data_IF_533285697643
#
_entry.id   IF_533285697643
#
_cell.length_a   1.000
_cell.length_b   1.000
_cell.length_c   1.000
_cell.angle_alpha   90.00
_cell.angle_beta   90.00
_cell.angle_gamma   90.00
#
_symmetry.space_group_name_H-M   'P 1'
#
loop_
_entity.id
_entity.type
_entity.pdbx_description
1 polymer ?
#
# COMPACT_ATOMS: atom_id res chain seq x y z
N UNK A 1 -4.25 -36.29 31.49
CA UNK A 1 -3.11 -35.02 31.89
C UNK A 1 -3.53 -34.09 30.64
N UNK A 2 -4.17 -33.21 30.71
CA UNK A 2 -4.73 -32.31 29.75
C UNK A 2 -3.96 -31.45 28.77
N UNK A 3 -4.45 -30.93 27.53
CA UNK A 3 -4.02 -29.77 26.95
C UNK A 3 -5.47 -29.36 26.13
N UNK A 4 -6.23 -28.70 27.09
CA UNK A 4 -7.33 -28.38 27.04
C UNK A 4 -7.25 -26.95 26.58
N UNK A 5 -7.91 -25.91 25.26
CA UNK A 5 -8.27 -24.50 25.17
C UNK A 5 -7.58 -23.92 23.83
N UNK A 6 -8.42 -23.42 22.84
CA UNK A 6 -10.01 -23.38 23.10
C UNK A 6 -9.66 -22.64 21.41
N UNK A 7 -11.18 -23.50 20.99
CA UNK A 7 -12.14 -22.97 20.04
C UNK A 7 -12.72 -21.66 20.11
N UNK A 8 -12.57 -20.49 20.13
CA UNK A 8 -13.60 -19.61 20.16
C UNK A 8 -14.30 -19.16 18.72
N UNK A 9 -15.29 -20.01 18.46
CA UNK A 9 -15.91 -19.58 16.82
C UNK A 9 -17.18 -18.28 16.94
N UNK A 10 -16.17 -17.25 16.56
CA UNK A 10 -17.39 -16.30 16.19
C UNK A 10 -18.19 -16.66 14.74
N UNK A 11 -19.50 -16.72 14.71
CA UNK A 11 -20.24 -17.26 13.86
C UNK A 11 -20.64 -16.06 13.32
N UNK A 12 -19.87 -16.27 11.95
CA UNK A 12 -20.68 -15.57 10.37
C UNK A 12 -21.77 -15.81 9.96
N UNK A 13 -23.25 -14.88 10.10
CA UNK A 13 -24.22 -15.78 9.65
C UNK A 13 -24.21 -15.80 8.18
N UNK A 14 -24.91 -16.54 7.71
CA UNK A 14 -24.56 -16.71 6.11
C UNK A 14 -25.60 -16.01 5.43
N UNK A 15 -24.93 -15.62 4.50
CA UNK A 15 -25.57 -14.89 3.04
C UNK A 15 -26.86 -15.62 2.63
N UNK A 16 -28.11 -15.12 3.41
CA UNK A 16 -29.78 -14.74 3.20
C UNK A 16 -30.82 -13.71 2.37
N UNK A 17 -31.00 -14.25 1.15
CA UNK A 17 -32.27 -12.76 0.65
C UNK A 17 -33.33 -13.52 1.54
N UNK A 18 -33.76 -12.53 2.15
CA UNK A 18 -35.68 -12.40 2.80
C UNK A 18 -36.17 -11.29 2.45
N UNK A 19 -37.23 -10.39 1.53
CA UNK A 19 -37.48 -10.02 1.14
C UNK A 19 -38.82 -9.51 2.36
N UNK A 20 -38.93 -9.38 3.68
CA UNK A 20 -40.35 -9.04 3.90
C UNK A 20 -40.58 -7.42 4.93
N UNK A 21 -41.33 -6.92 4.22
CA UNK A 21 -41.75 -5.27 4.93
C UNK A 21 -42.70 -6.01 5.97
N UNK A 22 -42.63 -5.01 6.96
CA UNK A 22 -43.47 -4.20 7.69
C UNK A 22 -42.98 -3.09 9.04
N UNK A 23 -43.56 -1.96 8.71
CA UNK A 23 -43.24 -1.16 9.49
C UNK A 23 -43.99 -1.54 11.46
N UNK A 24 -43.29 -0.97 11.94
CA UNK A 24 -43.89 -0.71 13.30
C UNK A 24 -43.38 0.92 14.09
N UNK A 25 -43.81 1.77 14.20
CA UNK A 25 -43.06 2.76 15.08
C UNK A 25 -43.74 2.75 16.63
N UNK A 26 -42.57 3.32 17.50
CA UNK A 26 -43.14 3.05 19.02
C UNK A 26 -41.85 4.59 19.75
N UNK A 27 -42.05 4.95 20.58
CA UNK A 27 -41.60 6.32 21.27
C UNK A 27 -41.04 6.35 22.53
N UNK A 28 -40.11 7.11 22.82
CA UNK A 28 -39.96 7.92 24.19
C UNK A 28 -39.18 6.65 25.16
N UNK A 29 -38.32 6.96 25.74
CA UNK A 29 -38.45 7.56 27.55
C UNK A 29 -37.48 8.86 27.87
N UNK A 30 -38.14 9.72 28.58
CA UNK A 30 -37.40 10.74 29.18
C UNK A 30 -36.73 10.31 30.63
N UNK A 31 -35.26 10.70 30.61
CA UNK A 31 -35.13 10.92 32.10
C UNK A 31 -33.67 11.53 32.23
N UNK A 32 -32.86 12.96 32.53
CA UNK A 32 -33.02 14.00 33.43
C UNK A 32 -32.33 13.80 34.61
N UNK A 33 -31.05 14.54 34.78
CA UNK A 33 -31.06 15.11 35.83
C UNK A 33 -30.20 14.11 36.91
N UNK A 34 -28.91 14.32 37.72
CA UNK A 34 -28.65 14.82 38.92
C UNK A 34 -27.20 15.52 38.77
N UNK A 35 -27.25 16.74 39.07
CA UNK A 35 -25.66 17.21 39.47
C UNK A 35 -25.57 17.45 40.92
N UNK A 36 -24.08 17.29 41.47
CA UNK A 36 -23.22 17.97 42.64
C UNK A 36 -22.27 18.63 41.89
N UNK A 37 -22.52 19.57 43.08
CA UNK A 37 -21.12 20.63 43.25
C UNK A 37 -20.95 20.76 44.81
N UNK A 38 -19.40 20.77 45.16
CA UNK A 38 -18.74 21.29 45.71
C UNK A 38 -17.95 19.79 46.84
N UNK A 39 -17.00 20.28 48.11
CA UNK A 39 -16.10 21.36 48.19
C UNK A 39 -15.01 20.77 49.18
N UNK A 40 -13.55 21.51 48.41
CA UNK A 40 -12.49 21.42 49.06
C UNK A 40 -12.34 20.83 50.28
N UNK A 41 -10.94 20.24 50.64
CA UNK A 41 -9.94 20.71 51.73
C UNK A 41 -8.61 20.47 51.65
N UNK A 42 -8.06 21.17 52.38
CA UNK A 42 -6.45 21.63 52.18
C UNK A 42 -5.71 20.97 53.13
N UNK A 43 -4.66 20.25 52.92
CA UNK A 43 -4.00 19.50 54.00
C UNK A 43 -2.32 19.61 52.91
N UNK A 44 -1.22 20.13 53.78
CA UNK A 44 -0.01 20.16 53.43
C UNK A 44 1.17 20.10 53.95
N UNK A 45 2.19 19.93 53.71
CA UNK A 45 3.41 19.40 54.57
C UNK A 45 4.76 19.87 53.91
N UNK A 46 5.40 20.47 54.04
CA UNK A 46 6.50 20.86 53.83
C UNK A 46 8.11 19.94 54.09
N UNK A 47 9.15 20.26 53.62
CA UNK A 47 9.79 20.93 52.29
C UNK A 47 11.72 20.28 52.77
N UNK A 48 12.12 20.52 51.75
CA UNK A 48 13.87 20.18 51.77
C UNK A 48 14.39 19.71 50.69
N UNK A 49 15.52 20.24 49.73
CA UNK A 49 15.57 21.39 49.43
C UNK A 49 17.21 21.05 48.22
N UNK A 50 17.37 21.66 47.23
CA UNK A 50 18.81 21.79 46.59
C UNK A 50 19.61 23.12 46.82
N UNK A 51 20.61 23.14 46.68
CA UNK A 51 21.03 24.31 45.21
C UNK A 51 22.16 23.77 45.21
N UNK A 52 22.40 24.66 43.95
CA UNK A 52 23.45 24.61 42.72
C UNK A 52 24.31 25.77 43.07
N UNK A 53 25.62 26.16 42.17
CA UNK A 53 26.15 26.17 40.87
C UNK A 53 27.41 26.26 40.91
N UNK A 54 27.81 25.91 39.37
CA UNK A 54 28.85 27.24 38.71
C UNK A 54 30.19 26.87 39.43
N UNK A 55 31.75 26.68 38.77
CA UNK A 55 31.76 27.16 37.02
C UNK A 55 33.06 25.80 37.02
N UNK A 56 34.02 26.31 36.02
CA UNK A 56 33.92 27.17 34.75
C UNK A 56 34.92 26.02 33.29
N UNK A 57 35.74 26.95 32.62
CA UNK A 57 35.71 26.24 31.32
C UNK A 57 37.76 26.65 31.96
N UNK A 58 38.34 26.30 30.37
CA UNK A 58 38.18 26.24 29.04
C UNK A 58 39.42 25.24 28.14
N UNK A 59 38.90 24.98 27.08
CA UNK A 59 39.47 24.17 25.79
C UNK A 59 40.69 24.97 25.46
N UNK A 60 41.04 23.63 24.16
CA UNK A 60 41.15 23.93 22.51
C UNK A 60 41.26 22.65 21.72
N UNK A 61 40.77 22.80 20.51
CA UNK A 61 41.43 21.29 19.32
C UNK A 61 42.47 21.70 18.80
N UNK A 62 42.89 20.33 18.03
CA UNK A 62 42.87 20.27 16.84
C UNK A 62 42.60 18.93 15.89
N UNK A 63 43.13 19.01 14.57
CA UNK A 63 42.59 17.74 13.86
C UNK A 63 43.81 17.05 13.19
N UNK A 64 43.88 15.84 12.88
CA UNK A 64 44.49 15.11 11.55
C UNK A 64 43.83 13.84 11.98
N UNK A 65 43.27 12.68 10.67
CA UNK A 65 43.57 12.44 9.20
C UNK A 65 44.57 11.52 9.08
N UNK A 66 43.58 10.20 8.86
CA UNK A 66 44.59 9.24 7.87
C UNK A 66 45.29 8.50 7.42
N UNK A 67 45.42 7.31 7.89
CA UNK A 67 45.96 6.01 6.65
C UNK A 67 45.39 4.79 7.67
N UNK A 68 44.89 3.95 7.03
CA UNK A 68 45.41 2.70 6.12
C UNK A 68 46.93 1.69 6.64
N UNK A 69 46.44 0.40 6.67
CA UNK A 69 47.16 -0.43 6.56
C UNK A 69 48.19 -0.98 7.89
N UNK A 70 47.87 -1.81 8.36
CA UNK A 70 48.86 -2.37 9.27
C UNK A 70 48.71 -4.02 8.88
N UNK A 71 49.76 -5.07 9.28
CA UNK A 71 49.93 -6.09 8.99
C UNK A 71 49.06 -7.35 9.07
N UNK A 72 49.01 -8.93 8.63
CA UNK A 72 48.92 -9.44 8.81
C UNK A 72 50.00 -10.21 9.56
N UNK A 73 49.90 -10.70 10.89
CA UNK A 73 51.08 -11.51 11.55
C UNK A 73 49.98 -12.49 11.90
N UNK A 74 50.35 -13.74 10.66
CA UNK A 74 50.50 -15.01 11.41
C UNK A 74 51.25 -15.26 12.55
N UNK A 75 50.22 -16.17 13.33
CA UNK A 75 50.38 -16.70 14.62
C UNK A 75 49.44 -18.04 15.14
N UNK A 76 50.05 -19.19 14.78
CA UNK A 76 49.45 -20.60 15.29
C UNK A 76 49.70 -20.31 16.79
N UNK A 77 48.26 -20.68 17.51
CA UNK A 77 48.44 -20.82 18.73
C UNK A 77 47.02 -22.19 19.08
N UNK A 78 47.00 -22.86 19.54
CA UNK A 78 45.93 -23.89 19.72
C UNK A 78 45.25 -23.48 20.67
N UNK A 79 44.10 -23.30 20.70
CA UNK A 79 43.48 -23.20 21.91
C UNK A 79 41.37 -23.44 20.98
N UNK A 80 41.20 -24.68 21.92
CA UNK A 80 39.48 -25.28 21.01
C UNK A 80 38.70 -24.16 21.42
N UNK A 81 38.20 -23.86 21.12
CA UNK A 81 36.89 -22.56 21.24
C UNK A 81 35.44 -22.92 20.74
N UNK A 82 34.60 -22.96 21.72
CA UNK A 82 33.03 -23.70 20.95
C UNK A 82 32.48 -22.80 19.51
N UNK A 83 32.05 -24.06 18.76
CA UNK A 83 31.09 -24.21 17.90
C UNK A 83 30.18 -22.51 17.91
N UNK A 84 29.93 -21.69 16.80
CA UNK A 84 29.34 -20.87 16.66
C UNK A 84 28.43 -21.08 15.39
N UNK A 85 26.78 -21.68 15.63
CA UNK A 85 26.58 -22.14 14.60
C UNK A 85 25.70 -21.34 13.31
N UNK A 86 26.73 -21.16 12.50
CA UNK A 86 26.79 -20.27 10.92
C UNK A 86 25.88 -21.41 10.25
N UNK A 87 24.33 -20.68 10.14
CA UNK A 87 23.68 -21.45 9.53
C UNK A 87 23.66 -21.87 8.18
N UNK A 88 24.70 -21.33 6.86
CA UNK A 88 24.61 -21.24 5.85
C UNK A 88 25.65 -22.48 5.37
N UNK A 89 26.20 -22.98 6.58
CA UNK A 89 27.34 -24.18 7.02
C UNK A 89 26.31 -25.72 7.09
N UNK A 90 25.53 -25.47 7.63
CA UNK A 90 24.25 -26.50 7.98
C UNK A 90 24.42 -27.79 6.94
N UNK A 91 24.07 -27.34 5.73
CA UNK A 91 23.66 -28.22 4.69
C UNK A 91 25.26 -28.76 4.20
N UNK A 92 26.86 -28.04 4.29
CA UNK A 92 27.67 -28.64 4.07
C UNK A 92 28.41 -30.10 4.99
N UNK A 93 27.98 -29.69 6.55
CA UNK A 93 28.47 -30.03 7.58
C UNK A 93 27.85 -32.01 7.51
N UNK A 94 26.75 -31.95 7.01
CA UNK A 94 25.61 -33.31 6.63
C UNK A 94 26.45 -34.20 5.51
N UNK A 95 27.21 -33.47 4.72
CA UNK A 95 28.39 -34.57 3.65
C UNK A 95 29.05 -34.80 3.90
N UNK A 96 29.11 -36.04 5.14
CA UNK A 96 30.10 -36.68 5.58
C UNK A 96 30.66 -37.83 4.21
N UNK A 97 31.85 -38.16 4.25
CA UNK A 97 32.45 -39.05 3.07
C UNK A 97 32.03 -40.07 3.48
N UNK A 98 31.60 -40.62 4.20
CA UNK A 98 30.97 -42.12 4.53
C UNK A 98 29.50 -42.47 4.18
N UNK A 99 28.60 -40.91 4.00
CA UNK A 99 27.51 -41.20 3.54
C UNK A 99 27.68 -41.09 1.96
N UNK A 100 28.70 -40.23 1.64
CA UNK A 100 28.75 -40.32 -0.04
C UNK A 100 29.22 -41.87 -0.29
N UNK A 101 29.68 -42.41 0.53
CA UNK A 101 30.93 -44.19 0.41
C UNK A 101 29.69 -44.71 0.40
N UNK A 102 28.47 -44.89 1.27
CA UNK A 102 27.34 -45.55 1.13
C UNK A 102 26.64 -45.34 0.44
N UNK A 103 26.31 -44.28 -0.11
CA UNK A 103 25.45 -43.83 -1.12
C UNK A 103 26.23 -44.56 -2.56
N UNK A 104 27.34 -44.36 -2.69
CA UNK A 104 28.19 -44.90 -3.60
C UNK A 104 27.99 -46.44 -4.09
N UNK A 105 28.08 -47.40 -2.67
CA UNK A 105 27.86 -48.49 -2.32
C UNK A 105 26.91 -48.92 -2.71
N UNK A 106 25.60 -48.32 -2.82
CA UNK A 106 23.86 -48.13 -3.15
C UNK A 106 23.65 -48.35 -4.75
N UNK A 107 24.75 -48.08 -5.27
CA UNK A 107 24.29 -47.56 -6.57
C UNK A 107 24.43 -48.90 -7.36
N UNK A 108 23.27 -49.59 -7.92
CA UNK A 108 22.72 -50.29 -9.34
C UNK A 108 22.98 -49.77 -10.16
N UNK A 109 23.34 -50.62 -11.03
CA UNK A 109 23.76 -49.30 -12.75
C UNK A 109 22.54 -48.88 -13.18
N UNK A 110 21.19 -49.29 -13.09
CA UNK A 110 20.01 -48.52 -12.75
C UNK A 110 19.47 -47.37 -12.39
N UNK A 111 20.12 -47.32 -11.34
CA UNK A 111 20.23 -45.95 -10.48
C UNK A 111 21.34 -44.99 -11.30
N UNK A 112 22.17 -45.35 -11.46
CA UNK A 112 23.37 -44.23 -11.97
C UNK A 112 22.79 -43.95 -13.46
N UNK A 113 22.17 -44.94 -14.53
CA UNK A 113 21.68 -44.76 -15.99
C UNK A 113 20.14 -43.53 -15.29
N UNK A 114 19.51 -43.92 -14.39
CA UNK A 114 18.51 -42.81 -14.34
C UNK A 114 18.80 -41.85 -13.75
N UNK A 115 20.04 -41.61 -13.02
CA UNK A 115 20.43 -40.14 -12.87
C UNK A 115 21.40 -39.51 -13.70
N UNK A 116 21.81 -40.24 -14.45
CA UNK A 116 22.49 -39.74 -15.66
C UNK A 116 21.22 -39.28 -16.78
N UNK A 117 20.45 -40.09 -17.11
CA UNK A 117 19.26 -39.04 -17.78
C UNK A 117 18.58 -38.36 -17.34
N UNK A 118 18.13 -38.22 -15.94
CA UNK A 118 17.71 -37.40 -15.19
C UNK A 118 18.70 -36.14 -15.55
N UNK A 119 19.51 -35.77 -15.29
CA UNK A 119 20.89 -34.55 -15.18
C UNK A 119 21.30 -34.48 -17.06
N UNK A 120 21.79 -35.50 -17.71
CA UNK A 120 21.04 -34.49 -19.09
C UNK A 120 19.69 -34.68 -19.49
N UNK A 121 18.92 -34.62 -19.10
CA UNK A 121 17.35 -33.79 -19.88
C UNK A 121 17.67 -32.65 -18.91
N UNK A 122 17.97 -32.51 -17.52
CA UNK A 122 18.17 -31.21 -17.13
C UNK A 122 18.98 -30.24 -17.84
N UNK A 123 20.29 -30.65 -17.75
CA UNK A 123 21.32 -29.95 -19.10
C UNK A 123 20.65 -29.49 -20.57
N UNK A 124 20.23 -30.45 -20.87
CA UNK A 124 19.59 -30.14 -22.23
C UNK A 124 18.42 -29.10 -22.07
N UNK A 125 17.55 -29.09 -21.36
CA UNK A 125 16.17 -28.39 -20.86
C UNK A 125 16.92 -26.90 -20.45
N UNK A 126 18.00 -26.89 -19.85
CA UNK A 126 18.61 -25.33 -19.54
C UNK A 126 19.70 -24.81 -20.82
N UNK A 127 20.26 -25.70 -21.32
CA UNK A 127 20.47 -25.08 -22.84
C UNK A 127 19.69 -24.72 -23.61
N UNK A 128 18.58 -25.39 -24.11
CA UNK A 128 17.11 -24.81 -24.61
C UNK A 128 17.17 -23.55 -24.25
N UNK A 129 16.74 -23.45 -22.60
CA UNK A 129 16.08 -22.14 -21.81
C UNK A 129 17.02 -20.92 -22.57
N UNK A 130 18.75 -21.20 -22.29
CA UNK A 130 19.38 -20.37 -22.20
C UNK A 130 19.90 -19.96 -23.83
N UNK A 131 19.68 -20.88 -24.71
CA UNK A 131 19.52 -20.97 -26.13
C UNK A 131 18.16 -20.01 -26.48
N UNK A 132 16.97 -20.01 -25.98
CA UNK A 132 15.86 -19.12 -26.09
C UNK A 132 16.15 -17.68 -25.34
N UNK A 133 16.28 -17.79 -24.26
CA UNK A 133 16.47 -16.38 -23.43
C UNK A 133 17.69 -15.49 -24.49
N UNK A 134 19.31 -15.99 -24.78
CA UNK A 134 19.61 -15.38 -25.39
C UNK A 134 19.08 -15.16 -27.17
N UNK A 135 18.41 -15.41 -27.30
CA UNK A 135 17.85 -15.47 -29.06
C UNK A 135 17.31 -14.02 -29.16
N UNK A 136 17.43 -13.19 -30.44
CA UNK A 136 16.93 -12.04 -30.75
C UNK A 136 15.33 -12.36 -30.66
N UNK A 137 15.20 -13.03 -31.74
CA UNK A 137 13.69 -13.30 -32.40
C UNK A 137 12.54 -13.70 -30.92
N UNK A 138 12.86 -14.31 -29.67
CA UNK A 138 12.43 -14.30 -28.32
C UNK A 138 12.12 -12.91 -27.82
N UNK A 139 13.13 -12.48 -27.60
CA UNK A 139 12.82 -10.73 -27.14
C UNK A 139 11.61 -9.83 -28.25
N UNK A 140 12.40 -10.24 -29.36
CA UNK A 140 11.39 -9.86 -30.65
C UNK A 140 9.76 -10.12 -30.57
N UNK A 141 9.41 -11.44 -30.13
CA UNK A 141 8.29 -12.16 -30.33
C UNK A 141 7.59 -11.46 -28.72
N UNK A 142 8.42 -11.70 -27.37
CA UNK A 142 7.97 -11.39 -26.40
C UNK A 142 7.48 -9.79 -26.60
N UNK A 143 8.33 -8.86 -26.80
CA UNK A 143 8.35 -7.32 -26.84
C UNK A 143 7.01 -6.77 -28.29
N UNK A 144 6.52 -7.53 -29.31
CA UNK A 144 5.44 -7.53 -29.82
C UNK A 144 4.54 -7.99 -29.44
N UNK A 145 4.54 -9.08 -28.26
CA UNK A 145 3.66 -9.68 -27.43
C UNK A 145 2.93 -8.52 -26.31
N UNK A 146 3.95 -7.33 -25.70
CA UNK A 146 3.83 -6.67 -25.09
C UNK A 146 3.30 -5.27 -26.09
N UNK A 147 3.76 -4.87 -26.36
CA UNK A 147 3.33 -3.80 -27.78
C UNK A 147 1.78 -3.77 -28.20
N UNK A 148 1.74 -5.18 -28.97
CA UNK A 148 0.30 -5.12 -29.08
C UNK A 148 -0.44 -6.35 -28.18
N UNK A 149 -1.40 -5.77 -27.41
CA UNK A 149 -1.39 -6.20 -26.07
C UNK A 149 -2.92 -7.37 -26.12
N UNK A 150 -2.32 -8.37 -25.91
CA UNK A 150 -3.09 -9.38 -25.78
C UNK A 150 -4.56 -9.55 -24.90
N UNK A 151 -5.49 -9.43 -25.94
CA UNK A 151 -6.30 -10.16 -25.08
C UNK A 151 -6.71 -11.10 -24.01
N UNK A 152 -5.72 -12.39 -24.07
CA UNK A 152 -5.61 -13.50 -23.52
C UNK A 152 -5.69 -13.20 -22.27
N UNK A 153 -4.33 -12.19 -22.08
CA UNK A 153 -3.49 -11.89 -21.33
C UNK A 153 -4.73 -11.05 -20.34
N UNK A 154 -5.43 -9.94 -21.13
CA UNK A 154 -6.53 -8.92 -20.33
C UNK A 154 -7.11 -9.76 -19.61
N UNK A 155 -7.94 -10.94 -20.34
CA UNK A 155 -8.98 -11.82 -20.20
C UNK A 155 -8.58 -12.56 -18.74
N UNK A 156 -7.56 -13.57 -18.69
CA UNK A 156 -6.77 -13.99 -17.85
C UNK A 156 -6.50 -13.02 -16.93
N UNK A 157 -5.70 -11.95 -16.82
CA UNK A 157 -5.70 -10.85 -15.44
C UNK A 157 -6.72 -11.05 -14.68
N UNK A 158 -8.20 -10.48 -15.89
CA UNK A 158 -9.52 -10.64 -15.23
C UNK A 158 -10.02 -11.24 -14.32
N UNK A 159 -10.10 -13.06 -14.87
CA UNK A 159 -10.27 -13.83 -14.33
C UNK A 159 -9.69 -14.77 -12.87
N UNK A 160 -8.45 -14.45 -12.96
CA UNK A 160 -7.27 -14.03 -12.03
C UNK A 160 -7.50 -13.60 -11.06
N UNK A 161 -7.88 -12.06 -10.98
CA UNK A 161 -8.46 -11.32 -9.95
C UNK A 161 -9.63 -11.32 -9.45
N UNK A 162 -10.69 -11.87 -9.89
CA UNK A 162 -11.82 -12.34 -9.68
C UNK A 162 -11.94 -13.48 -8.68
N UNK A 163 -10.81 -14.40 -9.24
CA UNK A 163 -10.50 -15.86 -8.58
C UNK A 163 -10.01 -15.29 -7.39
N UNK A 164 -8.98 -14.66 -7.29
CA UNK A 164 -8.65 -13.99 -5.71
C UNK A 164 -9.51 -12.70 -4.93
N UNK A 165 -9.96 -11.94 -5.48
CA UNK A 165 -11.49 -11.59 -4.79
C UNK A 165 -12.65 -12.15 -3.97
N UNK A 166 -12.72 -13.14 -4.60
CA UNK A 166 -13.51 -14.40 -4.03
C UNK A 166 -12.78 -14.73 -3.33
N UNK A 167 -11.60 -15.58 -3.13
CA UNK A 167 -11.25 -16.04 -1.98
C UNK A 167 -10.51 -14.66 -0.72
N UNK A 168 -9.96 -13.32 -1.24
CA UNK A 168 -10.77 -12.44 -0.32
C UNK A 168 -11.76 -12.04 0.24
N UNK A 169 -13.05 -12.10 -0.31
CA UNK A 169 -14.14 -12.18 0.45
C UNK A 169 -14.60 -13.17 1.46
N UNK A 170 -14.09 -14.46 0.93
CA UNK A 170 -13.53 -15.25 2.27
C UNK A 170 -12.90 -15.37 3.42
N UNK A 171 -11.78 -14.61 3.06
CA UNK A 171 -11.28 -14.12 4.06
C UNK A 171 -9.49 -15.04 4.12
N UNK A 172 -9.49 -15.89 2.90
CA UNK A 172 -8.32 -16.78 3.03
C UNK A 172 -7.27 -16.26 1.59
N UNK A 173 -7.17 -15.47 1.40
CA UNK A 173 -6.55 -14.62 -0.03
C UNK A 173 -4.61 -14.06 0.70
N UNK A 174 -3.89 -14.62 0.62
CA UNK A 174 -2.44 -14.46 1.07
C UNK A 174 -2.29 -13.02 0.14
N UNK A 175 -1.00 -12.28 0.74
CA UNK A 175 -0.83 -11.08 0.33
C UNK A 175 -0.54 -10.74 -1.19
N UNK A 176 0.17 -12.32 -1.82
CA UNK A 176 0.31 -12.33 -3.00
C UNK A 176 -0.99 -12.67 -3.97
N UNK A 177 -1.79 -12.80 -3.48
CA UNK A 177 -3.41 -12.74 -4.23
C UNK A 177 -3.95 -11.44 -4.09
N UNK A 178 -3.89 -10.89 -3.05
CA UNK A 178 -4.24 -9.49 -3.16
C UNK A 178 -3.67 -8.53 -3.77
N UNK A 179 -2.29 -8.61 -4.05
CA UNK A 179 -1.64 -8.17 -4.77
C UNK A 179 -1.83 -8.39 -6.20
N UNK A 180 -2.54 -9.30 -6.46
CA UNK A 180 -3.05 -9.71 -8.12
C UNK A 180 -4.05 -9.25 -8.24
N UNK A 181 -5.67 -8.79 -7.12
CA UNK A 181 -6.55 -8.09 -6.94
C UNK A 181 -6.23 -7.14 -7.41
N UNK A 182 -5.00 -6.39 -6.87
CA UNK A 182 -4.80 -4.55 -6.81
C UNK A 182 -4.00 -4.77 -8.84
N UNK A 183 -3.29 -5.38 -8.94
CA UNK A 183 -2.74 -5.17 -10.64
C UNK A 183 -3.87 -5.85 -11.33
N UNK A 184 -4.75 -6.65 -11.48
CA UNK A 184 -5.48 -6.44 -11.99
C UNK A 184 -7.00 -6.10 -12.31
N UNK A 185 -7.11 -5.16 -11.02
CA UNK A 185 -7.95 -3.93 -11.25
C UNK A 185 -6.95 -2.53 -12.16
N UNK A 186 -5.79 -2.48 -11.43
CA UNK A 186 -5.08 -1.40 -12.51
C UNK A 186 -5.06 -2.08 -13.84
N UNK A 187 -4.45 -2.59 -14.15
CA UNK A 187 -4.23 -2.93 -15.73
C UNK A 187 -5.82 -3.01 -16.36
N UNK A 188 -6.92 -2.86 -15.94
CA UNK A 188 -8.55 -3.29 -16.04
C UNK A 188 -8.48 -1.60 -16.34
N UNK A 189 -8.11 -0.99 -15.45
CA UNK A 189 -8.14 0.59 -15.50
C UNK A 189 -7.20 1.62 -16.37
N UNK A 190 -6.30 1.21 -16.46
CA UNK A 190 -4.78 1.93 -16.94
C UNK A 190 -4.44 1.51 -18.40
N UNK A 191 -4.56 0.14 -18.54
CA UNK A 191 -3.72 -0.45 -19.83
C UNK A 191 -4.75 -1.27 -20.90
N UNK A 192 -5.88 -1.79 -20.29
CA UNK A 192 -7.19 -2.42 -20.95
C UNK A 192 -7.33 -1.69 -22.00
N UNK A 193 -7.55 -0.42 -21.63
CA UNK A 193 -8.53 0.53 -22.11
C UNK A 193 -7.96 1.28 -23.31
N UNK A 194 -6.68 2.06 -23.20
CA UNK A 194 -6.27 2.62 -24.17
C UNK A 194 -5.43 1.53 -25.18
N UNK A 195 -4.87 0.30 -24.77
CA UNK A 195 -4.77 -0.96 -25.70
C UNK A 195 -5.97 -1.29 -26.75
N UNK A 196 -7.36 -1.21 -26.38
CA UNK A 196 -8.31 -1.55 -27.05
C UNK A 196 -8.78 -0.71 -27.88
N UNK A 197 -8.60 0.49 -27.54
CA UNK A 197 -8.91 1.77 -28.91
C UNK A 197 -7.46 1.89 -29.80
N UNK A 198 -6.49 1.50 -29.45
CA UNK A 198 -5.34 2.03 -30.08
C UNK A 198 -4.62 0.62 -30.89
N UNK A 199 -4.70 -0.46 -30.17
CA UNK A 199 -4.35 -1.75 -31.24
C UNK A 199 -3.03 -1.61 -30.47
N UNK A 200 -1.99 -0.86 -29.33
CA UNK A 200 -1.16 -1.29 -29.34
C UNK A 200 -0.68 -0.60 -27.85
N UNK A 201 0.26 -0.83 -27.30
CA UNK A 201 0.40 0.20 -26.06
C UNK A 201 1.98 1.01 -25.99
N UNK A 202 1.67 2.35 -25.59
CA UNK A 202 3.40 3.26 -25.75
C UNK A 202 3.02 3.81 -24.23
N UNK A 203 3.95 4.39 -23.79
CA UNK A 203 4.20 5.56 -23.09
C UNK A 203 2.97 6.17 -21.32
N UNK A 204 2.16 6.60 -21.89
CA UNK A 204 1.67 7.12 -20.60
C UNK A 204 0.68 6.10 -19.89
N UNK A 205 0.37 4.63 -20.43
CA UNK A 205 -0.25 3.90 -19.76
C UNK A 205 0.36 2.95 -18.95
N UNK A 206 1.76 2.77 -19.32
CA UNK A 206 2.73 2.03 -18.35
C UNK A 206 2.88 2.84 -17.26
N UNK A 207 3.39 4.24 -17.32
CA UNK A 207 3.46 5.23 -16.30
C UNK A 207 2.46 5.34 -15.16
N UNK A 208 1.33 5.83 -15.94
CA UNK A 208 0.49 5.56 -15.11
C UNK A 208 0.13 4.37 -14.30
N UNK A 209 -0.06 3.12 -14.91
CA UNK A 209 0.05 1.41 -14.16
C UNK A 209 0.87 1.55 -13.36
N UNK A 210 1.96 1.93 -12.96
CA UNK A 210 3.50 1.97 -12.17
C UNK A 210 2.97 3.11 -10.60
N UNK A 211 2.43 4.20 -11.26
CA UNK A 211 2.17 5.01 -10.55
C UNK A 211 0.87 4.93 -9.48
N UNK A 212 0.06 4.40 -10.19
CA UNK A 212 -1.22 3.77 -9.31
C UNK A 212 -1.22 2.58 -8.67
N UNK A 213 -0.30 1.49 -8.84
CA UNK A 213 0.19 0.93 -7.90
C UNK A 213 0.99 1.54 -6.58
N UNK A 214 1.90 2.12 -7.06
CA UNK A 214 2.89 2.88 -5.78
C UNK A 214 1.84 3.91 -4.98
N UNK A 215 0.94 4.86 -5.72
CA UNK A 215 -0.14 5.74 -5.16
C UNK A 215 -1.00 5.03 -4.06
N UNK A 216 -1.48 3.92 -4.37
CA UNK A 216 -2.34 2.93 -3.56
C UNK A 216 -1.47 1.93 -2.18
N UNK A 217 -0.23 1.85 -2.87
CA UNK A 217 0.77 1.66 -1.45
C UNK A 217 1.23 2.38 -0.83
N UNK A 218 1.43 3.14 -0.83
CA UNK A 218 1.61 4.73 0.15
C UNK A 218 1.47 4.11 1.24
N UNK A 219 0.36 3.89 2.02
CA UNK A 219 -0.14 3.37 3.35
C UNK A 219 0.71 2.69 3.99
N UNK A 220 1.08 1.34 3.53
CA UNK A 220 1.71 0.27 3.64
C UNK A 220 3.51 0.94 3.79
N UNK A 221 3.84 1.30 2.67
CA UNK A 221 5.07 1.86 2.86
C UNK A 221 5.40 3.31 3.64
N UNK A 222 4.37 3.63 4.22
CA UNK A 222 4.35 4.93 5.15
C UNK A 222 4.29 3.89 6.68
N UNK A 223 3.62 3.05 6.48
CA UNK A 223 3.62 2.59 8.03
C UNK A 223 4.84 1.51 8.34
N UNK A 224 5.40 0.75 7.23
CA UNK A 224 6.62 0.14 7.24
C UNK A 224 7.55 1.31 7.95
N UNK A 225 7.89 2.41 7.68
CA UNK A 225 8.48 3.32 7.35
C UNK A 225 8.19 4.42 9.23
N UNK A 226 7.43 3.97 9.86
CA UNK A 226 7.13 4.66 10.78
C UNK A 226 6.85 3.71 12.31
N UNK A 227 6.40 2.46 11.95
CA UNK A 227 6.34 1.30 12.78
C UNK A 227 7.25 0.26 12.61
N UNK A 228 7.84 -0.22 11.28
CA UNK A 228 8.93 -1.10 11.01
C UNK A 228 7.75 -2.31 10.62
N UNK A 229 6.56 -2.34 10.75
CA UNK A 229 5.34 -3.25 10.40
C UNK A 229 4.39 -3.28 9.21
N UNK A 230 3.72 -3.90 8.78
CA UNK A 230 2.53 -3.82 7.67
C UNK A 230 1.16 -4.32 8.03
N UNK A 231 0.93 -4.38 9.26
CA UNK A 231 -0.21 -4.66 9.38
C UNK A 231 -0.91 -4.17 9.68
N UNK A 232 -2.33 -3.82 9.87
CA UNK A 232 -3.01 -2.71 10.34
C UNK A 232 -3.53 -3.03 11.84
N UNK A 233 -2.81 -1.49 12.58
CA UNK A 233 -3.18 -1.70 13.94
C UNK A 233 -4.83 -1.59 14.10
N UNK A 234 -4.78 -2.00 15.37
CA UNK A 234 -6.42 -2.71 15.71
C UNK A 234 -6.89 -0.44 16.01
N UNK A 235 -7.99 -0.23 15.60
CA UNK A 235 -8.70 1.29 15.32
C UNK A 235 -10.11 0.78 15.81
N UNK A 236 -10.67 2.24 16.26
CA UNK A 236 -12.66 2.21 16.72
C UNK A 236 -13.46 1.84 15.91
N UNK A 237 -14.23 0.84 15.20
CA UNK A 237 -15.05 1.13 14.22
C UNK A 237 -15.89 2.11 14.05
N UNK A 238 -15.94 2.74 14.99
CA UNK A 238 -16.75 4.46 15.16
C UNK A 238 -15.86 4.88 13.79
N UNK A 239 -15.01 4.78 13.49
CA UNK A 239 -14.14 5.55 12.29
C UNK A 239 -14.20 5.15 11.17
N UNK A 240 -14.80 3.98 10.67
CA UNK A 240 -15.19 3.41 9.78
C UNK A 240 -16.51 4.02 8.66
N UNK A 241 -16.38 5.70 8.36
CA UNK A 241 -17.52 6.28 8.09
C UNK A 241 -17.38 5.43 6.66
N UNK A 242 -18.71 4.94 6.19
CA UNK A 242 -18.40 4.04 4.78
C UNK A 242 -20.12 4.60 3.97
N UNK A 243 -19.99 5.30 2.94
CA UNK A 243 -20.95 5.84 2.90
C UNK A 243 -21.68 4.18 1.95
N UNK A 244 -23.11 4.53 1.55
CA UNK A 244 -23.80 2.59 1.16
C UNK A 244 -23.33 2.10 0.22
N UNK A 245 -23.32 1.26 0.05
CA UNK A 245 -22.56 -0.28 -0.75
C UNK A 245 -23.16 0.45 -2.28
N UNK A 246 -24.21 0.62 -2.71
CA UNK A 246 -24.28 1.24 -3.91
C UNK A 246 -23.96 2.57 -4.51
N UNK A 247 -23.62 3.28 -3.62
CA UNK A 247 -22.59 4.38 -3.82
C UNK A 247 -21.58 4.26 -4.06
N UNK A 248 -20.75 3.36 -3.49
CA UNK A 248 -19.64 3.23 -3.68
C UNK A 248 -19.29 2.00 -4.77
N UNK A 249 -20.37 1.45 -4.95
CA UNK A 249 -20.46 0.81 -6.49
C UNK A 249 -20.56 1.68 -7.80
N UNK A 250 -21.04 2.51 -7.68
CA UNK A 250 -21.66 4.24 -8.61
C UNK A 250 -20.14 4.18 -8.62
N UNK A 251 -19.26 4.51 -7.61
CA UNK A 251 -18.38 5.39 -7.77
C UNK A 251 -17.12 4.62 -8.93
N UNK A 252 -17.10 3.11 -8.04
CA UNK A 252 -16.10 2.58 -9.10
C UNK A 252 -16.61 2.49 -10.37
N UNK A 253 -17.62 2.07 -11.04
CA UNK A 253 -17.98 2.42 -11.95
C UNK A 253 -18.17 3.05 -12.93
N UNK A 254 -18.20 4.52 -12.06
CA UNK A 254 -17.86 5.81 -12.79
C UNK A 254 -16.82 6.51 -13.26
N UNK A 255 -15.70 5.78 -12.13
CA UNK A 255 -14.42 5.83 -12.10
C UNK A 255 -13.60 4.77 -13.48
N UNK A 256 -14.54 3.81 -13.45
CA UNK A 256 -13.77 2.65 -14.31
C UNK A 256 -14.44 3.31 -16.29
N UNK A 257 -15.80 3.34 -16.43
CA UNK A 257 -16.28 4.09 -17.04
C UNK A 257 -15.62 5.71 -17.50
N UNK A 258 -15.30 6.49 -17.22
CA UNK A 258 -14.11 8.00 -16.87
C UNK A 258 -12.57 7.65 -17.57
N UNK A 259 -12.46 5.99 -16.96
CA UNK A 259 -10.85 6.12 -18.03
C UNK A 259 -11.01 4.98 -18.81
N UNK A 260 -12.28 4.35 -19.53
CA UNK A 260 -12.61 4.35 -20.66
C UNK A 260 -13.08 5.17 -21.79
N UNK A 261 -13.70 6.07 -21.53
CA UNK A 261 -13.97 7.30 -22.21
C UNK A 261 -13.06 8.05 -22.05
N UNK A 262 -11.76 8.26 -21.17
CA UNK A 262 -10.55 8.63 -21.90
C UNK A 262 -9.56 8.28 -22.33
N UNK A 263 -9.48 6.71 -22.62
CA UNK A 263 -8.91 6.00 -23.93
C UNK A 263 -9.67 6.13 -25.09
N UNK A 264 -11.30 6.54 -25.18
CA UNK A 264 -12.09 6.68 -26.47
C UNK A 264 -11.85 7.93 -27.16
N UNK A 265 -11.59 9.02 -26.04
CA UNK A 265 -11.26 10.24 -26.72
C UNK A 265 -9.77 10.67 -26.71
N UNK A 266 -8.95 10.09 -26.55
CA UNK A 266 -7.11 10.20 -26.56
C UNK A 266 -7.17 9.94 -28.19
N UNK A 267 -6.56 10.95 -28.50
CA UNK A 267 -6.07 10.71 -29.76
C UNK A 267 -4.99 9.77 -30.03
N UNK A 268 -4.30 8.84 -30.98
CA UNK A 268 -3.82 7.60 -31.41
C UNK A 268 -2.33 7.95 -30.53
N UNK A 269 -1.57 6.58 -29.56
CA UNK A 269 -0.68 7.55 -28.37
C UNK A 269 0.67 7.74 -29.05
N UNK A 270 0.98 7.35 -30.66
CA UNK A 270 2.32 8.02 -31.24
C UNK A 270 2.24 9.26 -31.58
N UNK A 271 1.16 10.29 -31.34
CA UNK A 271 0.75 11.40 -31.89
C UNK A 271 0.79 12.64 -30.22
N UNK A 272 1.20 11.49 -29.15
CA UNK A 272 1.06 12.34 -27.57
C UNK A 272 2.57 12.59 -27.54
N UNK A 273 2.82 13.80 -28.42
CA UNK A 273 4.71 14.41 -28.00
C UNK A 273 5.03 14.27 -26.82
N UNK A 274 6.38 13.47 -27.22
CA UNK A 274 7.05 13.20 -26.28
C UNK A 274 7.99 14.50 -25.16
N UNK A 275 8.97 14.10 -24.20
CA UNK A 275 10.14 15.04 -23.97
C UNK A 275 9.29 16.59 -22.97
N UNK A 276 9.95 17.44 -23.54
CA UNK A 276 9.51 18.75 -22.35
C UNK A 276 8.09 19.32 -22.42
N UNK A 277 7.49 18.95 -23.77
CA UNK A 277 5.94 18.88 -23.86
C UNK A 277 5.16 18.31 -22.57
N UNK A 278 5.64 17.19 -22.03
CA UNK A 278 5.46 16.54 -20.84
C UNK A 278 5.57 17.25 -19.58
N UNK A 279 6.66 17.97 -19.17
CA UNK A 279 6.33 18.72 -18.05
C UNK A 279 5.72 18.71 -16.71
N UNK A 280 4.82 19.35 -17.56
CA UNK A 280 3.36 19.86 -16.90
C UNK A 280 2.68 18.80 -16.13
N UNK A 281 2.83 17.38 -16.62
CA UNK A 281 2.24 16.32 -16.53
C UNK A 281 3.09 15.27 -15.38
N UNK A 282 4.30 15.50 -15.80
CA UNK A 282 5.39 14.98 -14.57
C UNK A 282 5.36 15.50 -13.53
N UNK A 283 4.97 17.03 -13.80
CA UNK A 283 4.86 17.80 -12.35
C UNK A 283 3.52 17.69 -11.46
N UNK A 284 2.25 17.37 -12.22
CA UNK A 284 1.28 16.91 -11.48
C UNK A 284 1.37 15.41 -10.87
N UNK A 285 2.01 14.29 -11.67
CA UNK A 285 2.49 13.10 -10.99
C UNK A 285 3.34 13.30 -9.79
N UNK A 286 4.23 13.93 -9.94
CA UNK A 286 5.05 14.49 -8.83
C UNK A 286 4.55 15.06 -7.54
N UNK A 287 3.60 16.22 -7.80
CA UNK A 287 2.65 16.80 -6.79
C UNK A 287 1.33 16.01 -6.18
N UNK A 288 0.89 15.39 -7.20
CA UNK A 288 -0.03 14.08 -6.54
C UNK A 288 0.58 13.18 -5.41
N UNK A 289 1.62 12.93 -6.16
CA UNK A 289 2.72 11.58 -4.96
C UNK A 289 2.96 12.52 -4.08
N UNK A 290 3.45 13.15 -4.10
CA UNK A 290 4.27 14.46 -2.37
C UNK A 290 3.12 14.40 -1.77
N UNK A 291 1.21 14.92 -2.40
CA UNK A 291 0.32 15.21 -1.69
C UNK A 291 -0.26 14.18 -0.92
N UNK A 292 -0.13 13.09 -1.95
CA UNK A 292 -0.19 11.49 -1.29
C UNK A 292 0.71 11.38 0.33
N UNK A 293 1.28 11.22 -0.41
CA UNK A 293 2.70 11.00 0.97
C UNK A 293 2.90 11.50 1.98
N UNK A 294 2.88 12.94 2.01
CA UNK A 294 2.60 13.62 3.58
C UNK A 294 1.34 13.30 3.67
N UNK A 295 0.04 13.59 3.30
CA UNK A 295 -1.08 13.17 3.89
C UNK A 295 -1.15 12.29 4.43
N UNK A 296 -0.81 11.02 4.24
CA UNK A 296 -0.71 9.59 4.48
C UNK A 296 0.26 9.96 6.05
N UNK A 297 1.53 10.37 5.78
CA UNK A 297 2.32 10.34 7.06
C UNK A 297 1.88 11.07 8.27
N UNK A 298 1.63 12.39 8.02
CA UNK A 298 0.90 13.06 8.98
C UNK A 298 -0.58 12.46 9.81
N UNK A 299 -1.23 11.79 8.84
CA UNK A 299 -2.46 11.00 9.26
C UNK A 299 -2.15 9.52 9.93
N UNK A 300 -1.25 8.77 9.57
CA UNK A 300 -0.63 7.60 10.15
C UNK A 300 0.00 8.31 11.69
N UNK A 301 0.90 9.19 11.82
CA UNK A 301 1.67 9.63 12.93
C UNK A 301 0.98 9.62 14.09
N UNK A 302 -0.39 11.00 13.81
CA UNK A 302 -1.02 11.76 14.96
C UNK A 302 -2.41 10.31 15.11
N UNK A 303 -2.51 9.66 14.08
CA UNK A 303 -4.08 9.19 14.06
C UNK A 303 -4.08 7.25 14.35
N UNK A 304 -3.35 6.64 13.39
CA UNK A 304 -3.12 5.22 13.27
C UNK A 304 -1.90 4.72 14.37
N UNK A 305 -1.33 5.89 14.99
CA UNK A 305 -0.48 5.78 16.38
C UNK A 305 -0.97 5.22 17.56
N UNK A 306 -2.48 5.48 17.94
CA UNK A 306 -3.33 5.20 18.30
C UNK A 306 -4.75 4.96 18.72
N UNK A 307 -5.61 4.23 19.31
CA UNK A 307 -6.95 3.65 18.92
C UNK A 307 -7.81 4.32 18.82
N UNK A 308 -7.92 5.71 19.26
CA UNK A 308 -8.74 7.07 19.23
C UNK A 308 -7.82 8.17 18.98
N UNK A 309 -8.10 8.73 17.23
CA UNK A 309 -7.27 10.09 17.63
C UNK A 309 -7.31 11.07 19.18
N UNK A 310 -6.45 11.56 19.35
CA UNK A 310 -6.38 12.46 19.96
C UNK A 310 -6.46 13.99 19.91
N UNK A 311 -6.25 14.67 19.18
CA UNK A 311 -6.36 16.00 18.32
C UNK A 311 -6.33 15.87 16.87
N UNK A 312 -7.26 16.72 15.87
CA UNK A 312 -7.59 17.20 15.02
C UNK A 312 -6.32 17.58 14.24
N UNK A 313 -5.59 16.82 12.88
CA UNK A 313 -4.36 17.34 12.31
C UNK A 313 -4.51 18.57 11.53
N UNK A 314 -3.90 19.52 11.91
CA UNK A 314 -3.53 20.88 11.85
C UNK A 314 -2.13 20.99 10.63
N UNK A 315 -1.64 19.85 10.29
CA UNK A 315 -0.16 20.23 9.49
C UNK A 315 0.37 19.42 8.68
N UNK A 316 1.06 19.90 7.83
CA UNK A 316 1.52 19.25 6.14
C UNK A 316 0.28 20.03 5.72
N UNK A 317 -0.07 19.19 4.49
CA UNK A 317 -1.46 19.23 3.59
C UNK A 317 -2.47 19.56 4.53
N UNK A 318 -2.84 19.32 5.48
CA UNK A 318 -4.50 19.94 6.11
C UNK A 318 -4.38 21.33 6.72
N UNK A 319 -3.36 21.76 6.51
CA UNK A 319 -3.23 23.74 6.14
C UNK A 319 -3.68 24.25 5.27
N UNK A 320 -3.78 23.51 4.31
CA UNK A 320 -4.37 23.59 3.01
C UNK A 320 -5.52 23.47 2.44
N UNK A 321 -6.18 22.35 2.80
CA UNK A 321 -7.06 21.43 2.31
C UNK A 321 -7.60 20.42 3.57
N UNK A 322 -8.81 20.35 3.93
CA UNK A 322 -9.75 19.43 5.14
C UNK A 322 -9.50 17.89 4.56
N UNK A 323 -9.11 17.58 2.88
CA UNK A 323 -9.51 16.49 2.91
C UNK A 323 -8.45 15.62 2.07
N UNK A 324 -7.00 16.02 1.99
CA UNK A 324 -6.00 16.29 1.19
C UNK A 324 -5.48 14.68 0.21
N UNK A 325 -6.06 13.53 0.97
CA UNK A 325 -6.52 12.37 0.55
C UNK A 325 -7.23 11.83 -0.20
N UNK A 326 -8.22 12.66 -0.13
CA UNK A 326 -9.30 12.58 -1.28
C UNK A 326 -8.81 13.49 -2.43
N UNK A 327 -8.35 14.73 -2.19
CA UNK A 327 -7.58 15.68 -3.05
C UNK A 327 -6.38 15.44 -4.26
N UNK A 328 -5.47 14.67 -3.49
CA UNK A 328 -4.49 13.65 -4.13
C UNK A 328 -4.88 12.64 -5.07
N UNK A 329 -6.05 11.79 -5.03
CA UNK A 329 -7.00 10.46 -5.15
C UNK A 329 -7.51 11.59 -6.34
N UNK A 330 -8.24 12.47 -6.81
CA UNK A 330 -8.74 13.24 -7.65
C UNK A 330 -7.41 13.74 -8.92
N UNK A 331 -7.21 14.58 -8.12
CA UNK A 331 -5.28 14.72 -9.05
C UNK A 331 -4.71 13.37 -9.73
N UNK A 332 -4.65 12.25 -8.84
CA UNK A 332 -4.04 11.59 -10.22
C UNK A 332 -5.13 11.01 -10.96
N UNK A 333 -6.44 10.76 -10.83
CA UNK A 333 -6.78 10.18 -12.20
C UNK A 333 -7.98 11.77 -13.14
N UNK A 334 -7.23 12.91 -12.35
CA UNK A 334 -6.84 13.93 -13.77
C UNK A 334 -5.85 14.30 -14.17
N UNK A 335 -5.13 13.84 -13.45
CA UNK A 335 -3.83 13.43 -14.03
C UNK A 335 -3.66 12.46 -15.68
N UNK A 336 -4.16 11.59 -14.99
CA UNK A 336 -4.41 10.08 -16.59
C UNK A 336 -5.39 11.39 -17.44
N UNK A 337 -6.61 11.77 -17.32
CA UNK A 337 -6.98 12.12 -18.44
C UNK A 337 -6.35 13.32 -19.03
N UNK A 338 -5.26 14.06 -17.82
CA UNK A 338 -4.84 15.32 -18.72
C UNK A 338 -3.51 14.83 -19.56
N UNK A 339 -2.96 13.47 -19.22
CA UNK A 339 -2.13 12.93 -20.18
C UNK A 339 -2.13 12.38 -21.47
N UNK A 340 -3.73 11.74 -21.43
CA UNK A 340 -4.07 11.32 -22.91
C UNK A 340 -4.85 12.27 -23.20
N UNK A 341 -4.68 13.50 -23.06
CA UNK A 341 -5.62 15.33 -23.67
C UNK A 341 -7.30 14.39 -23.80
N UNK A 342 -7.36 13.84 -22.82
CA UNK A 342 -8.75 13.47 -22.92
C UNK A 342 -9.76 14.92 -22.00
N UNK A 343 -10.41 15.98 -22.14
CA UNK A 343 -11.00 16.49 -21.43
C UNK A 343 -12.23 16.40 -20.92
N UNK A 344 -12.96 16.04 -21.90
CA UNK A 344 -14.52 15.46 -21.56
C UNK A 344 -14.62 14.38 -20.41
N UNK A 345 -13.32 13.60 -20.33
CA UNK A 345 -13.46 12.39 -19.66
C UNK A 345 -12.50 13.08 -18.26
N UNK A 346 -11.60 13.59 -18.48
CA UNK A 346 -11.43 14.90 -17.29
C UNK A 346 -12.80 15.49 -16.62
N UNK A 347 -13.51 16.35 -17.04
CA UNK A 347 -14.65 16.83 -16.60
C UNK A 347 -15.71 15.61 -15.72
N UNK A 348 -15.79 14.64 -16.67
CA UNK A 348 -16.94 13.43 -16.26
C UNK A 348 -16.00 13.08 -14.94
N UNK A 349 -14.71 12.35 -15.27
CA UNK A 349 -14.02 12.18 -13.93
C UNK A 349 -13.94 12.57 -12.74
N UNK A 350 -14.00 13.94 -12.56
CA UNK A 350 -13.66 14.97 -11.72
C UNK A 350 -15.02 15.19 -11.30
N UNK A 351 -16.29 15.16 -11.91
CA UNK A 351 -17.75 15.48 -11.63
C UNK A 351 -17.86 13.98 -10.52
N UNK A 352 -17.95 12.53 -11.01
CA UNK A 352 -17.76 11.30 -10.15
C UNK A 352 -17.27 11.50 -8.81
N UNK A 353 -16.10 12.17 -9.09
CA UNK A 353 -14.99 12.34 -7.88
C UNK A 353 -15.96 13.16 -6.62
N UNK A 354 -16.16 14.60 -7.23
CA UNK A 354 -16.52 15.27 -5.92
C UNK A 354 -17.83 14.88 -5.78
N UNK A 355 -18.86 14.59 -6.48
CA UNK A 355 -20.02 13.85 -5.56
C UNK A 355 -19.64 12.77 -4.62
N UNK A 356 -18.81 11.86 -5.24
CA UNK A 356 -18.32 11.13 -3.52
C UNK A 356 -17.55 11.20 -2.90
N UNK A 357 -16.26 11.98 -2.85
CA UNK A 357 -15.93 12.36 -2.25
C UNK A 357 -16.34 13.89 -1.20
N UNK A 358 -17.46 14.51 -1.82
CA UNK A 358 -17.91 15.54 -1.16
C UNK A 358 -19.18 14.77 0.48
N UNK A 359 -19.75 13.66 -0.75
CA UNK A 359 -20.41 13.22 0.36
C UNK A 359 -20.04 12.36 1.44
N UNK A 360 -18.50 11.63 0.92
CA UNK A 360 -17.77 10.89 2.29
C UNK A 360 -17.11 12.07 3.05
N UNK A 361 -16.86 13.08 2.98
CA UNK A 361 -16.27 13.99 3.83
C UNK A 361 -17.38 14.44 4.44
N UNK A 362 -18.30 14.66 4.32
CA UNK A 362 -19.78 15.12 5.23
C UNK A 362 -20.20 14.62 6.11
N UNK A 363 -19.88 13.23 5.83
CA UNK A 363 -20.22 12.20 6.89
C UNK A 363 -19.49 12.18 7.94
N UNK A 364 -17.75 12.54 7.25
CA UNK A 364 -16.83 12.24 8.23
C UNK A 364 -16.59 13.78 9.44
N UNK A 365 -16.93 14.56 8.47
CA UNK A 365 -17.00 15.81 9.17
C UNK A 365 -17.90 16.02 10.25
N UNK A 366 -18.91 15.53 9.96
CA UNK A 366 -20.10 15.16 11.39
C UNK A 366 -19.43 14.13 12.01
N UNK A 367 -18.61 13.31 12.07
CA UNK A 367 -18.06 12.46 13.45
C UNK A 367 -17.14 13.37 14.19
N UNK A 368 -16.06 14.37 13.24
CA UNK A 368 -15.00 15.25 13.61
C UNK A 368 -15.91 16.22 14.30
N UNK A 369 -16.73 16.89 14.51
CA UNK A 369 -17.83 17.96 14.98
C UNK A 369 -18.02 16.89 16.16
N UNK A 370 -18.90 16.33 16.10
CA UNK A 370 -19.75 15.02 17.10
C UNK A 370 -18.09 14.82 18.18
N UNK A 371 -17.23 14.24 17.85
CA UNK A 371 -15.73 14.03 18.51
C UNK A 371 -14.80 14.86 19.21
N UNK A 372 -14.84 15.94 18.72
CA UNK A 372 -13.77 17.15 19.13
C UNK A 372 -14.40 18.29 19.05
N UNK A 373 -15.54 19.01 18.51
CA UNK A 373 -16.47 19.95 19.27
C UNK A 373 -16.18 21.42 18.21
N UNK A 374 -15.69 22.29 19.11
CA UNK A 374 -15.06 23.99 18.96
C UNK A 374 -13.79 23.12 18.17
N UNK A 375 -12.90 22.53 18.57
CA UNK A 375 -11.87 22.28 18.11
C UNK A 375 -11.51 21.54 16.52
N UNK A 376 -12.58 21.26 16.30
CA UNK A 376 -12.12 20.75 14.72
C UNK A 376 -13.64 22.58 14.07
N UNK A 377 -14.54 22.76 15.10
CA UNK A 377 -15.01 23.76 13.86
C UNK A 377 -13.76 25.05 13.88
N UNK A 378 -13.11 25.40 14.74
CA UNK A 378 -11.58 26.61 14.63
C UNK A 378 -10.71 26.06 13.58
N UNK A 379 -10.52 24.50 13.22
CA UNK A 379 -9.80 24.11 12.25
C UNK A 379 -10.68 24.28 10.85
N UNK A 380 -11.84 24.06 10.77
CA UNK A 380 -12.41 24.53 9.81
C UNK A 380 -13.07 25.95 9.23
N UNK A 381 -12.82 26.79 10.38
CA UNK A 381 -13.18 28.11 9.89
C UNK A 381 -11.92 29.23 9.16
N UNK A 382 -10.89 28.15 9.76
CA UNK A 382 -9.12 28.33 9.24
C UNK A 382 -9.54 27.71 7.86
N UNK A 383 -9.37 26.77 7.47
CA UNK A 383 -8.96 26.01 6.53
C UNK A 383 -10.58 25.39 5.60
N UNK A 384 -10.61 26.30 4.96
CA UNK A 384 -12.37 26.35 4.33
C UNK A 384 -12.34 25.76 3.49
N UNK A 385 -11.14 25.12 2.80
CA UNK A 385 -11.34 24.10 1.30
C UNK A 385 -11.08 23.11 1.73
N UNK A 386 -12.54 22.26 1.24
CA UNK A 386 -12.50 20.64 1.00
C UNK A 386 -11.38 20.01 0.81
N UNK A 387 -11.40 20.22 -0.69
CA UNK A 387 -10.39 19.45 -1.59
C UNK A 387 -9.87 20.30 -2.84
N UNK A 388 -10.13 21.32 -3.05
CA UNK A 388 -9.32 21.80 -4.35
C UNK A 388 -9.09 23.43 -3.67
N UNK A 389 -8.09 23.37 -3.58
CA UNK A 389 -7.14 24.89 -3.35
C UNK A 389 -7.41 26.17 -3.95
N UNK A 390 -8.21 27.00 -3.03
CA UNK A 390 -8.50 27.78 -3.30
C UNK A 390 -9.83 28.06 -4.45
N UNK A 391 -10.73 26.84 -4.65
CA UNK A 391 -12.11 26.83 -5.31
C UNK A 391 -13.02 25.87 -4.41
N UNK A 392 -12.65 24.96 -3.79
CA UNK A 392 -13.80 23.88 -2.74
C UNK A 392 -13.00 23.21 -1.34
#
# INVERSE_FOLDING_TARGET
METASVLLQSRTIPFGFNLKCNQIVSCRHFNKQFQSKGFYSHQSLKLIQNPSSFCLLPSPLHKTRTQFFSPLKCSFSDIPSSDSPNPLLKPFKNLSFDSVKSSLSELTPIKIVKWATTVSLGIAATKWTVKLAFSPFFWMYFSWSWLFWPWFVAIALAVYGLYCFRKHSIGEASIVEQLAIVTSVFAWLTLVPPAYFNGYLEGWPFVFFFVYHYFFFFNVSVRKRLYGDYYARPHDPKWDVNPPKWYRLLFCVGVMVGHWLAAFEAPELHRIPGGWSNVGVWILIVVTLLMQYNSTLYLAKYSEKVVVPTAVVQFGPYRWVRHPVYASTMLLFATYCLALRAPLSLMFVVAVCLMYYEQKAKLEEVLMVETFGESYLEYASKVRCKFIPFVY
#
